data_IF_197725373563
#
_entry.id   IF_197725373563
#
_cell.length_a   1.000
_cell.length_b   1.000
_cell.length_c   1.000
_cell.angle_alpha   90.00
_cell.angle_beta   90.00
_cell.angle_gamma   90.00
#
_symmetry.space_group_name_H-M   'P 1'
#
loop_
_entity.id
_entity.type
_entity.pdbx_description
1 polymer ?
#
# COMPACT_ATOMS: atom_id res chain seq x y z
N UNK A 1 -2.22 0.10 -20.84
CA UNK A 1 -1.34 -0.22 -19.06
C UNK A 1 -2.42 0.14 -18.59
N UNK A 2 -2.59 -0.91 -17.48
CA UNK A 2 -3.68 -0.67 -16.80
C UNK A 2 -4.01 0.77 -15.84
N UNK A 3 -5.52 0.68 -14.81
CA UNK A 3 -5.96 1.50 -13.92
C UNK A 3 -4.97 1.14 -12.92
N UNK A 4 -4.61 1.88 -12.34
CA UNK A 4 -3.58 1.03 -10.71
C UNK A 4 -4.38 2.17 -9.66
N UNK A 5 -4.86 2.08 -8.90
CA UNK A 5 -5.32 2.76 -7.71
C UNK A 5 -4.41 2.59 -6.27
N UNK A 6 -3.62 3.43 -5.85
CA UNK A 6 -2.57 3.10 -4.51
C UNK A 6 -3.42 3.97 -3.48
N UNK A 7 -3.80 2.81 -2.46
CA UNK A 7 -4.29 3.42 -1.03
C UNK A 7 -3.35 3.57 -0.14
N UNK A 8 -3.49 4.58 0.76
CA UNK A 8 -2.31 4.78 1.54
C UNK A 8 -3.39 5.27 3.14
N UNK A 9 -2.88 4.25 4.30
CA UNK A 9 -4.02 3.74 5.02
C UNK A 9 -3.15 4.50 6.10
N UNK A 10 -3.81 6.14 6.87
CA UNK A 10 -2.94 6.68 7.76
C UNK A 10 -3.99 6.80 9.11
N UNK A 11 -3.20 7.24 9.81
CA UNK A 11 -3.93 7.42 11.35
C UNK A 11 -2.64 8.32 12.43
N UNK A 12 -2.80 9.40 12.35
CA UNK A 12 -1.92 10.52 13.48
C UNK A 12 -0.02 9.73 12.96
N UNK A 13 0.15 10.00 11.61
CA UNK A 13 1.35 10.01 11.45
C UNK A 13 2.21 11.30 10.72
N UNK A 14 1.88 12.31 11.85
CA UNK A 14 3.04 13.49 11.40
C UNK A 14 4.10 13.45 10.71
N UNK A 15 5.21 12.58 11.07
CA UNK A 15 6.60 12.57 10.80
C UNK A 15 7.30 12.07 9.73
N UNK A 16 6.16 11.33 9.22
CA UNK A 16 6.25 10.30 7.61
C UNK A 16 5.56 10.60 6.96
N UNK A 17 4.44 11.00 6.61
CA UNK A 17 3.69 11.44 5.30
C UNK A 17 4.11 12.33 4.68
N UNK A 18 4.99 13.81 5.09
CA UNK A 18 5.93 14.28 3.73
C UNK A 18 6.32 13.21 2.89
N UNK A 19 7.33 12.81 3.65
CA UNK A 19 8.11 11.37 2.98
C UNK A 19 7.22 10.63 2.19
N UNK A 20 6.41 10.33 2.68
CA UNK A 20 5.57 9.76 2.02
C UNK A 20 4.68 10.24 0.83
N UNK A 21 4.44 10.82 0.83
CA UNK A 21 3.81 11.64 -0.44
C UNK A 21 4.57 12.25 -1.44
N UNK A 22 5.63 12.69 -0.90
CA UNK A 22 6.90 12.96 -1.78
C UNK A 22 7.63 11.82 -2.63
N UNK A 23 7.46 10.68 -1.51
CA UNK A 23 7.86 9.61 -2.32
C UNK A 23 6.49 8.74 -3.43
N UNK A 24 5.52 8.54 -3.21
CA UNK A 24 4.46 8.32 -4.20
C UNK A 24 4.32 9.55 -5.39
N UNK A 25 4.49 10.64 -5.64
CA UNK A 25 4.44 11.58 -6.12
C UNK A 25 5.65 11.62 -7.11
N UNK A 26 6.64 10.54 -7.16
CA UNK A 26 7.89 10.27 -7.42
C UNK A 26 7.46 8.71 -8.64
N UNK A 27 6.52 8.14 -8.38
CA UNK A 27 6.47 6.93 -8.73
C UNK A 27 5.88 6.76 -10.26
N UNK A 28 6.45 6.53 -10.94
CA UNK A 28 6.96 6.26 -12.75
C UNK A 28 5.88 5.66 -12.96
N UNK A 29 4.16 6.44 -13.28
CA UNK A 29 3.60 5.52 -13.96
C UNK A 29 2.40 6.67 -14.70
N UNK A 30 1.66 6.39 -15.62
CA UNK A 30 0.75 7.63 -16.58
C UNK A 30 -0.11 7.96 -15.47
N UNK A 31 -0.12 9.34 -15.17
CA UNK A 31 -0.64 10.01 -14.32
C UNK A 31 -1.89 9.77 -15.28
N UNK A 32 -2.67 9.96 -16.00
CA UNK A 32 -4.13 9.22 -16.31
C UNK A 32 -4.72 7.84 -16.51
N UNK A 33 -3.67 6.93 -15.79
CA UNK A 33 -4.31 5.91 -14.77
C UNK A 33 -3.56 5.18 -13.58
N UNK A 34 -3.10 6.41 -12.99
CA UNK A 34 -2.72 6.53 -11.60
C UNK A 34 -3.78 7.16 -10.70
N UNK A 35 -4.57 6.75 -9.89
CA UNK A 35 -5.38 7.35 -9.08
C UNK A 35 -4.37 6.96 -7.37
N UNK A 36 -4.45 8.14 -6.44
CA UNK A 36 -3.98 7.66 -5.44
C UNK A 36 -5.06 8.14 -4.26
N UNK A 37 -5.32 7.25 -3.28
CA UNK A 37 -6.10 7.72 -2.07
C UNK A 37 -5.29 7.53 -0.62
N UNK A 38 -5.42 8.77 -0.32
CA UNK A 38 -5.02 9.05 1.33
C UNK A 38 -6.15 8.76 2.01
N UNK A 39 -6.34 7.72 3.11
CA UNK A 39 -7.45 6.92 3.89
C UNK A 39 -6.94 7.32 5.09
N UNK A 40 -7.44 8.44 5.94
CA UNK A 40 -6.89 9.34 6.64
C UNK A 40 -7.79 9.14 7.63
N UNK A 41 -7.84 8.73 8.91
CA UNK A 41 -8.29 8.20 9.92
C UNK A 41 -7.25 8.72 11.08
N UNK A 42 -7.16 10.21 10.94
CA UNK A 42 -6.34 11.10 11.79
C UNK A 42 -7.07 11.88 12.49
N UNK A 43 -6.86 12.02 13.94
CA UNK A 43 -7.30 12.99 14.59
C UNK A 43 -6.89 14.11 15.44
N UNK A 44 -5.53 14.05 15.56
CA UNK A 44 -4.73 14.74 15.69
C UNK A 44 -4.22 16.13 14.53
N UNK A 45 -3.39 16.82 14.67
CA UNK A 45 -2.52 18.00 13.74
C UNK A 45 -1.93 17.63 12.08
N UNK A 46 -1.86 16.06 12.79
CA UNK A 46 -1.40 15.09 11.39
C UNK A 46 -2.01 15.44 10.18
N UNK A 47 -3.90 15.41 10.51
CA UNK A 47 -4.62 15.90 9.64
C UNK A 47 -4.73 17.01 8.70
N UNK A 48 -4.48 18.23 9.61
CA UNK A 48 -4.43 19.53 8.64
C UNK A 48 -3.24 19.55 7.46
N UNK A 49 -1.96 19.14 8.27
CA UNK A 49 -0.87 18.85 7.33
C UNK A 49 -0.25 18.30 6.03
N UNK A 50 -1.25 17.11 6.43
CA UNK A 50 -1.34 16.08 5.33
C UNK A 50 -2.63 16.47 4.38
N UNK A 51 -3.50 17.62 4.92
CA UNK A 51 -4.56 18.02 3.74
C UNK A 51 -4.03 19.19 3.01
N UNK A 52 -2.97 19.53 3.54
CA UNK A 52 -2.04 20.68 3.02
C UNK A 52 -1.52 20.81 1.84
N UNK A 53 -0.49 19.50 2.15
CA UNK A 53 0.24 18.64 1.45
C UNK A 53 -0.32 17.86 0.20
N UNK A 54 -1.41 17.27 0.07
CA UNK A 54 -2.32 16.87 -1.00
C UNK A 54 -2.88 17.70 -1.92
N UNK A 55 -3.26 19.32 -1.12
CA UNK A 55 -3.57 20.02 -1.80
C UNK A 55 -2.62 20.70 -3.18
N UNK A 56 -1.65 20.74 -2.33
CA UNK A 56 0.24 21.10 -3.12
C UNK A 56 0.03 20.39 -4.57
N UNK A 57 0.26 18.79 -4.02
CA UNK A 57 0.35 17.54 -5.22
C UNK A 57 -0.98 17.66 -6.05
N UNK A 58 -2.27 18.04 -5.63
CA UNK A 58 -3.30 18.37 -6.82
C UNK A 58 -3.11 19.47 -7.81
N UNK A 59 -2.12 20.81 -7.01
CA UNK A 59 -1.80 21.64 -8.02
C UNK A 59 -0.88 21.15 -8.54
N UNK A 60 -0.33 20.06 -8.75
CA UNK A 60 0.98 19.46 -9.28
C UNK A 60 1.05 18.82 -10.57
N UNK A 61 -0.58 18.54 -10.32
CA UNK A 61 -1.64 17.64 -11.54
C UNK A 61 -2.00 16.15 -10.88
N UNK A 62 -1.35 15.78 -9.60
CA UNK A 62 -1.56 14.60 -9.26
C UNK A 62 -2.68 14.41 -9.05
N UNK A 63 -3.51 12.97 -9.17
CA UNK A 63 -4.64 12.65 -9.26
C UNK A 63 -4.74 11.96 -7.71
N UNK A 64 -4.01 12.77 -6.57
CA UNK A 64 -4.44 12.36 -5.02
C UNK A 64 -6.13 12.35 -4.74
N UNK A 65 -6.33 12.20 -3.86
CA UNK A 65 -7.70 12.09 -3.24
C UNK A 65 -7.40 12.21 -1.48
N UNK A 66 -7.97 13.17 -0.26
CA UNK A 66 -8.20 12.87 0.81
C UNK A 66 -9.80 11.82 1.38
N UNK A 67 -9.49 10.88 1.78
CA UNK A 67 -10.95 10.14 1.73
C UNK A 67 -10.56 10.29 3.30
N UNK A 68 -11.75 10.63 4.10
CA UNK A 68 -11.95 10.34 5.01
C UNK A 68 -13.38 9.94 5.62
N UNK A 69 -13.58 9.47 6.72
CA UNK A 69 -14.97 8.72 7.28
C UNK A 69 -14.81 9.16 8.59
N UNK A 70 -16.64 8.74 9.03
CA UNK A 70 -16.99 9.67 10.05
C UNK A 70 -17.11 8.54 10.84
N UNK A 71 -16.18 7.80 10.95
CA UNK A 71 -15.66 6.53 12.13
C UNK A 71 -14.64 5.90 12.20
N UNK A 72 -13.60 5.11 13.07
CA UNK A 72 -12.78 4.25 12.47
C UNK A 72 -12.62 3.25 12.59
N UNK A 73 -14.36 2.67 12.64
CA UNK A 73 -14.73 1.47 12.71
C UNK A 73 -14.13 0.30 12.12
N UNK A 74 -13.37 -0.69 12.56
CA UNK A 74 -12.60 -1.74 11.38
C UNK A 74 -11.20 -1.09 11.30
N UNK A 75 -10.66 -0.27 12.02
CA UNK A 75 -9.54 0.05 11.76
C UNK A 75 -8.50 0.70 10.34
N UNK A 76 -7.38 0.09 10.08
CA UNK A 76 -7.35 0.21 8.08
C UNK A 76 -8.08 -0.91 7.49
N UNK A 77 -8.46 -1.93 8.28
CA UNK A 77 -9.41 -2.56 6.93
C UNK A 77 -10.80 -1.59 6.64
N UNK A 78 -11.18 -1.14 7.36
CA UNK A 78 -12.48 -0.46 7.69
C UNK A 78 -12.31 0.77 6.63
N UNK A 79 -11.06 1.26 6.78
CA UNK A 79 -10.68 2.41 5.81
C UNK A 79 -9.71 1.94 3.97
N UNK A 80 -9.42 0.90 4.21
CA UNK A 80 -8.91 0.24 2.68
C UNK A 80 -10.67 -0.16 2.10
N UNK A 81 -11.39 -0.85 3.02
CA UNK A 81 -12.57 -1.32 2.91
C UNK A 81 -13.68 0.07 2.08
N UNK A 82 -13.73 1.16 2.52
CA UNK A 82 -14.60 2.43 1.89
C UNK A 82 -13.29 3.23 0.81
N UNK A 83 -11.87 3.27 0.92
CA UNK A 83 -11.12 3.69 0.05
C UNK A 83 -11.64 2.45 -1.54
N UNK A 84 -11.85 1.37 -1.42
CA UNK A 84 -12.13 0.38 -2.45
C UNK A 84 -13.87 0.58 -3.12
N UNK A 85 -14.31 1.20 -2.62
CA UNK A 85 -16.15 1.43 -2.87
C UNK A 85 -15.36 2.32 -4.14
N UNK A 86 -14.83 3.64 -3.97
CA UNK A 86 -14.50 4.89 -4.67
C UNK A 86 -13.38 4.54 -5.84
N UNK A 87 -12.66 3.35 -5.61
CA UNK A 87 -11.56 2.83 -6.31
C UNK A 87 -11.61 2.84 -7.65
N UNK A 88 -10.89 3.75 -8.47
CA UNK A 88 -11.11 3.19 -9.98
C UNK A 88 -10.41 2.19 -10.67
N UNK A 89 -9.14 2.08 -9.87
CA UNK A 89 -8.37 0.75 -10.27
C UNK A 89 -8.52 -0.05 -10.97
N UNK A 90 -8.09 -1.09 -11.77
CA UNK A 90 -8.24 -2.13 -11.83
C UNK A 90 -7.49 -2.98 -11.18
N UNK A 91 -6.13 -2.60 -10.66
CA UNK A 91 -5.46 -2.79 -9.83
C UNK A 91 -5.63 -2.14 -8.38
N UNK A 92 -5.05 -3.29 -7.28
CA UNK A 92 -5.25 -1.97 -5.51
C UNK A 92 -3.96 -2.31 -5.24
N UNK A 93 -3.06 -1.23 -5.42
CA UNK A 93 -2.03 -1.58 -4.14
C UNK A 93 -2.11 -0.25 -2.74
N UNK A 94 -1.39 -1.28 -1.70
CA UNK A 94 -1.46 -0.50 -0.29
C UNK A 94 -0.09 -0.48 -0.26
N UNK A 95 -0.03 0.70 0.77
CA UNK A 95 1.51 1.03 1.30
C UNK A 95 1.23 1.93 2.64
N UNK A 96 1.75 1.01 3.83
CA UNK A 96 2.02 2.03 4.90
C UNK A 96 2.48 3.21 5.07
N UNK A 97 2.00 3.71 6.14
CA UNK A 97 2.80 5.33 6.13
C UNK A 97 4.39 5.66 6.38
N UNK A 98 5.32 4.22 6.56
CA UNK A 98 6.84 3.63 6.99
C UNK A 98 6.95 3.45 5.38
N UNK A 99 6.42 3.08 4.36
CA UNK A 99 6.52 2.42 3.10
C UNK A 99 7.40 3.89 2.11
N UNK A 100 8.65 3.26 1.60
CA UNK A 100 9.28 4.31 0.48
C UNK A 100 9.40 3.10 -1.02
N UNK A 101 8.27 3.06 -1.57
CA UNK A 101 8.04 2.41 -2.65
C UNK A 101 9.12 2.78 -3.70
N UNK A 102 10.44 2.21 -4.08
CA UNK A 102 11.00 2.37 -5.27
C UNK A 102 9.49 2.83 -6.46
N UNK A 103 10.25 3.99 -7.41
CA UNK A 103 10.12 4.91 -8.47
C UNK A 103 9.06 4.28 -9.49
N UNK A 104 10.07 2.89 -10.06
CA UNK A 104 9.53 1.90 -11.12
C UNK A 104 9.12 0.78 -10.61
N UNK A 105 8.48 1.03 -9.49
CA UNK A 105 7.45 -0.29 -8.62
C UNK A 105 6.46 -0.95 -9.35
N UNK A 106 5.71 0.00 -9.55
CA UNK A 106 4.60 -0.38 -10.75
C UNK A 106 4.90 -0.97 -11.73
N UNK A 107 6.16 -0.52 -12.47
CA UNK A 107 6.19 -1.11 -13.72
C UNK A 107 6.98 -2.25 -13.20
N UNK A 108 7.52 -2.56 -12.41
CA UNK A 108 8.08 -4.26 -12.14
C UNK A 108 6.65 -5.11 -11.47
N UNK A 109 5.48 -4.79 -10.91
CA UNK A 109 4.48 -5.44 -10.28
C UNK A 109 3.31 -5.71 -11.44
N UNK A 110 2.73 -4.91 -12.16
CA UNK A 110 2.11 -4.73 -13.00
C UNK A 110 2.06 -6.00 -13.92
N UNK A 111 2.89 -5.96 -14.48
CA UNK A 111 3.22 -6.71 -15.52
C UNK A 111 2.91 -8.33 -14.84
N UNK A 112 2.90 -8.52 -14.23
CA UNK A 112 2.42 -9.69 -13.84
C UNK A 112 1.27 -10.21 -13.86
N UNK A 113 0.27 -9.20 -13.89
CA UNK A 113 -1.24 -9.23 -14.13
C UNK A 113 -1.68 -9.79 -15.57
N UNK A 114 -0.73 -10.13 -16.55
CA UNK A 114 -1.08 -9.89 -17.95
C UNK A 114 -1.35 -11.74 -17.38
N UNK A 115 -1.21 -12.69 -16.65
CA UNK A 115 -1.69 -14.16 -16.23
C UNK A 115 -2.83 -13.77 -15.53
N UNK A 116 -3.83 -14.17 -15.76
CA UNK A 116 -5.17 -13.84 -15.37
C UNK A 116 -5.46 -14.89 -13.90
N UNK A 117 -4.53 -15.88 -14.04
CA UNK A 117 -4.90 -16.63 -12.66
C UNK A 117 -3.97 -15.68 -11.77
N UNK A 118 -3.16 -15.00 -11.94
CA UNK A 118 -2.56 -14.01 -10.75
C UNK A 118 -3.22 -12.78 -9.80
N UNK A 119 -3.92 -13.34 -9.30
CA UNK A 119 -4.71 -12.35 -8.35
C UNK A 119 -4.20 -11.67 -7.24
N UNK A 120 -2.99 -11.71 -6.89
CA UNK A 120 -2.21 -10.98 -5.71
C UNK A 120 -0.64 -11.15 -6.46
N UNK A 121 0.09 -9.80 -6.15
CA UNK A 121 1.87 -9.78 -6.38
C UNK A 121 1.82 -9.29 -5.58
N UNK A 122 2.94 -10.48 -3.87
CA UNK A 122 3.30 -9.61 -3.12
C UNK A 122 4.84 -9.10 -3.43
N UNK A 123 5.38 -7.84 -2.74
CA UNK A 123 6.50 -7.64 -3.28
C UNK A 123 7.27 -7.87 -2.03
N UNK A 124 8.85 -8.05 -1.98
CA UNK A 124 9.91 -8.02 -0.64
C UNK A 124 10.07 -6.74 -0.71
N UNK A 125 10.47 -6.51 0.59
CA UNK A 125 10.42 -5.26 1.15
C UNK A 125 11.61 -5.63 2.48
N UNK A 126 12.52 -4.23 3.08
CA UNK A 126 13.58 -4.54 3.57
C UNK A 126 13.66 -3.36 4.46
N UNK A 127 14.18 -3.47 5.74
CA UNK A 127 14.70 -1.99 6.32
C UNK A 127 15.70 -1.29 6.17
N UNK A 128 15.13 0.33 6.08
CA UNK A 128 15.65 1.45 5.41
C UNK A 128 16.99 1.44 6.78
N UNK A 129 17.01 0.80 7.69
CA UNK A 129 17.90 1.16 8.86
C UNK A 129 18.19 0.02 9.24
N UNK A 130 18.60 -0.85 8.39
CA UNK A 130 19.48 -2.20 8.53
C UNK A 130 20.74 -1.94 9.46
N UNK A 131 21.78 -1.20 9.00
CA UNK A 131 22.47 -0.85 9.49
C UNK A 131 22.75 0.04 11.00
N UNK A 132 22.02 0.37 11.40
CA UNK A 132 21.93 1.04 12.52
C UNK A 132 22.13 0.57 13.91
N UNK A 133 22.00 -0.84 14.45
CA UNK A 133 22.04 -1.34 15.34
C UNK A 133 23.01 -3.26 14.98
N UNK A 134 22.84 -3.53 15.93
CA UNK A 134 22.78 -5.04 16.20
C UNK A 134 21.32 -5.55 15.86
N UNK A 135 20.22 -5.08 16.69
CA UNK A 135 18.98 -5.50 17.08
C UNK A 135 18.60 -5.01 15.31
N UNK A 136 18.52 -4.25 14.53
CA UNK A 136 18.03 -3.71 13.40
C UNK A 136 18.95 -4.63 12.57
N UNK A 137 20.06 -5.31 12.34
CA UNK A 137 20.52 -6.11 11.66
C UNK A 137 19.77 -7.62 11.85
N UNK A 138 19.34 -8.15 12.87
CA UNK A 138 19.22 -9.47 13.33
C UNK A 138 17.50 -9.44 12.56
N UNK A 139 16.41 -7.97 13.01
CA UNK A 139 15.44 -8.14 12.29
C UNK A 139 15.59 -7.71 10.86
N UNK A 140 16.44 -7.55 10.02
CA UNK A 140 16.50 -7.50 8.89
C UNK A 140 17.08 -8.75 7.94
N UNK A 141 17.48 -10.19 8.77
CA UNK A 141 17.81 -11.11 8.60
C UNK A 141 16.74 -11.88 8.70
N UNK A 142 16.20 -11.81 9.64
CA UNK A 142 14.68 -12.43 9.89
C UNK A 142 13.51 -12.08 8.83
N UNK A 143 13.65 -11.07 8.80
CA UNK A 143 12.57 -10.37 7.49
C UNK A 143 13.09 -11.10 6.30
N UNK A 144 14.35 -11.30 6.11
CA UNK A 144 15.33 -12.01 4.40
C UNK A 144 14.75 -13.15 4.20
N UNK A 145 14.58 -13.29 5.63
CA UNK A 145 14.42 -15.45 6.16
C UNK A 145 13.07 -15.45 5.25
N UNK A 146 12.41 -14.58 6.02
CA UNK A 146 10.54 -14.59 5.84
C UNK A 146 10.31 -14.53 4.47
N UNK A 147 11.22 -13.70 3.53
CA UNK A 147 11.07 -13.53 2.14
C UNK A 147 11.32 -14.49 1.23
N UNK A 148 12.89 -14.70 1.99
CA UNK A 148 13.19 -15.96 0.78
C UNK A 148 12.88 -17.15 1.18
N UNK A 149 12.99 -17.74 1.95
CA UNK A 149 12.60 -18.78 2.38
C UNK A 149 11.31 -19.21 2.17
N UNK A 150 10.43 -18.49 3.59
CA UNK A 150 9.11 -19.06 3.65
C UNK A 150 8.30 -18.65 2.12
N UNK A 151 7.74 -17.49 1.72
CA UNK A 151 7.32 -16.98 1.05
C UNK A 151 7.80 -17.53 -0.59
N UNK A 152 9.29 -17.76 -0.35
CA UNK A 152 9.03 -18.03 -2.13
C UNK A 152 9.38 -20.02 -1.92
N UNK A 153 9.17 -20.89 -1.49
CA UNK A 153 9.05 -21.73 -0.46
C UNK A 153 7.31 -22.40 -1.24
N UNK A 154 6.43 -21.24 -0.29
CA UNK A 154 5.32 -21.80 -0.05
C UNK A 154 5.22 -21.53 -2.06
N UNK A 155 5.58 -20.31 -2.40
CA UNK A 155 4.93 -20.13 -3.80
C UNK A 155 5.47 -21.42 -5.02
N UNK A 156 6.54 -21.47 -4.69
CA UNK A 156 6.78 -22.64 -5.52
C UNK A 156 6.66 -24.17 -4.99
N UNK A 157 5.99 -24.17 -4.45
CA UNK A 157 4.73 -25.88 -4.15
C UNK A 157 3.54 -25.31 -4.14
N UNK A 158 3.24 -24.01 -4.54
CA UNK A 158 1.47 -23.50 -5.48
C UNK A 158 0.77 -23.29 -4.14
N UNK A 159 1.36 -23.35 -2.84
CA UNK A 159 0.42 -22.92 -1.23
C UNK A 159 0.56 -21.55 -1.92
N UNK A 160 -0.97 -21.25 -1.04
CA UNK A 160 -1.10 -20.28 -0.71
C UNK A 160 -0.01 -19.12 -0.04
N UNK A 161 0.38 -17.78 -0.27
CA UNK A 161 1.37 -16.80 0.10
C UNK A 161 0.42 -16.07 1.05
N UNK A 162 0.64 -15.67 2.09
CA UNK A 162 0.50 -14.69 2.86
C UNK A 162 0.68 -13.38 2.64
N UNK A 163 -0.33 -12.24 2.41
CA UNK A 163 -0.35 -10.86 1.95
C UNK A 163 0.45 -10.14 3.52
N UNK A 164 1.07 -9.63 3.42
CA UNK A 164 1.66 -8.47 4.40
C UNK A 164 1.18 -7.06 4.86
N UNK A 165 -0.21 -7.36 4.74
CA UNK A 165 -0.53 -5.59 4.85
C UNK A 165 -0.28 -4.75 3.86
N UNK A 166 1.04 -4.62 3.43
CA UNK A 166 1.64 -3.52 2.30
C UNK A 166 2.40 -4.27 1.55
N UNK A 167 2.72 -3.36 0.75
CA UNK A 167 3.95 -3.38 -0.61
C UNK A 167 3.57 -4.49 -1.32
N UNK A 168 2.04 -4.92 -1.60
CA UNK A 168 1.56 -5.99 -2.69
C UNK A 168 0.52 -4.84 -3.77
N UNK A 169 0.16 -6.01 -4.82
CA UNK A 169 -0.41 -5.37 -5.95
C UNK A 169 -1.62 -6.61 -5.73
N UNK A 170 -3.11 -6.06 -6.13
CA UNK A 170 -3.94 -6.70 -5.82
C UNK A 170 -4.90 -6.68 -7.28
N UNK A 171 -5.55 -7.96 -7.43
CA UNK A 171 -6.68 -7.59 -8.73
C UNK A 171 -8.03 -7.38 -7.90
N UNK A 172 -8.29 -5.99 -7.89
CA UNK A 172 -9.47 -5.50 -7.71
C UNK A 172 -10.94 -6.74 -7.60
N UNK A 173 -11.10 -7.19 -8.51
CA UNK A 173 -12.19 -8.32 -8.58
C UNK A 173 -11.73 -9.39 -7.11
N UNK A 174 -10.55 -9.90 -7.35
CA UNK A 174 -10.11 -10.95 -6.25
C UNK A 174 -10.16 -10.43 -4.86
N UNK A 175 -10.07 -9.24 -4.69
CA UNK A 175 -10.21 -8.69 -3.37
C UNK A 175 -12.38 -8.49 -2.89
N UNK A 176 -13.05 -8.47 -3.93
CA UNK A 176 -14.21 -8.10 -4.00
C UNK A 176 -14.48 -9.73 -4.01
N UNK A 177 -14.11 -10.37 -4.63
CA UNK A 177 -14.49 -12.22 -4.29
C UNK A 177 -14.13 -12.55 -2.78
N UNK A 178 -13.27 -12.35 -2.69
CA UNK A 178 -12.71 -12.81 -1.15
C UNK A 178 -13.56 -12.23 -0.46
N UNK A 179 -14.61 -11.15 -0.47
CA UNK A 179 -15.74 -10.90 0.74
C UNK A 179 -15.03 -9.72 0.94
N UNK A 180 -14.04 -9.00 0.13
CA UNK A 180 -13.42 -7.57 0.77
C UNK A 180 -12.51 -7.68 1.82
N UNK A 181 -12.29 -6.65 2.60
CA UNK A 181 -10.99 -6.35 3.59
C UNK A 181 -11.91 -6.79 5.00
N UNK A 182 -11.34 -7.44 5.82
CA UNK A 182 -11.98 -8.12 6.87
C UNK A 182 -11.98 -7.29 8.15
N UNK A 183 -12.54 -6.52 9.03
CA UNK A 183 -12.05 -5.96 10.37
C UNK A 183 -12.12 -6.91 11.44
N UNK A 184 -12.54 -7.32 11.39
CA UNK A 184 -13.17 -8.64 13.07
C UNK A 184 -11.81 -9.43 13.18
N UNK A 185 -10.96 -9.29 12.91
CA UNK A 185 -9.39 -10.26 13.10
C UNK A 185 -8.58 -9.24 13.80
N UNK A 186 -7.80 -9.38 14.48
CA UNK A 186 -6.66 -8.66 15.08
C UNK A 186 -5.50 -8.31 14.22
N UNK A 187 -5.34 -9.41 13.74
CA UNK A 187 -4.49 -8.90 12.06
C UNK A 187 -5.22 -8.58 10.59
N UNK A 188 -4.95 -8.03 9.75
CA UNK A 188 -5.44 -7.79 8.96
C UNK A 188 -4.91 -7.99 7.36
#
# INVERSE_FOLDING_TARGET
IPYVTIQLPVYNELYVMERLLDNIAKINYPNNKLEIQVLDDSTDESFSKTSEQISVLQNKGLNIKHVTRSDRKNFKAGALKEGLKIAKGEFITIFDADFLPQKDWLQKTVPYFKDPKIGVVQTRWGHLNRNFSILTKVQAFALDAHFTLEQVGRNSMNHFINFNGTAGVWRKECILDAGNWQGDTLTE
#
